data_IF_580236615050
#
_entry.id   IF_580236615050
#
_cell.length_a   1.000
_cell.length_b   1.000
_cell.length_c   1.000
_cell.angle_alpha   90.00
_cell.angle_beta   90.00
_cell.angle_gamma   90.00
#
_symmetry.space_group_name_H-M   'P 1'
#
loop_
_entity.id
_entity.type
_entity.pdbx_description
1 polymer ?
#
# COMPACT_ATOMS: atom_id res chain seq x y z
N UNK A 1 22.47 16.75 25.89
CA UNK A 1 21.51 15.50 26.01
C UNK A 1 19.80 15.74 25.29
N UNK A 2 20.05 14.90 24.81
CA UNK A 2 19.51 13.33 25.01
C UNK A 2 19.84 12.52 23.80
N UNK A 3 20.37 11.51 23.66
CA UNK A 3 20.52 10.17 22.19
C UNK A 3 19.18 9.75 22.06
N UNK A 4 18.90 9.40 20.52
CA UNK A 4 18.19 8.20 20.58
C UNK A 4 18.93 7.55 19.15
N UNK A 5 19.00 6.21 19.98
CA UNK A 5 19.68 5.32 19.07
C UNK A 5 18.48 4.76 17.74
N UNK A 6 19.40 5.21 16.42
CA UNK A 6 18.45 4.91 15.29
C UNK A 6 18.29 3.99 14.93
N UNK A 7 19.29 2.46 15.05
CA UNK A 7 19.41 1.53 14.54
C UNK A 7 18.21 0.17 14.61
N UNK A 8 17.09 0.44 14.94
CA UNK A 8 15.78 -0.62 15.43
C UNK A 8 15.03 -0.30 14.41
N UNK A 9 14.44 0.62 14.54
CA UNK A 9 13.35 1.56 13.44
C UNK A 9 13.15 1.00 12.06
N UNK A 10 14.59 1.31 11.22
CA UNK A 10 14.88 1.43 9.67
C UNK A 10 15.02 -0.52 9.44
N UNK A 11 15.17 -1.39 11.09
CA UNK A 11 14.67 -2.76 10.34
C UNK A 11 13.40 -3.49 10.66
N UNK A 12 12.42 -2.85 11.36
CA UNK A 12 10.97 -3.23 11.65
C UNK A 12 10.13 -2.83 10.50
N UNK A 13 10.52 -1.78 10.24
CA UNK A 13 10.15 -1.22 8.54
C UNK A 13 10.05 -1.67 7.46
N UNK A 14 11.49 -1.92 7.93
CA UNK A 14 12.15 -3.22 6.42
C UNK A 14 11.41 -4.78 6.01
N UNK A 15 11.00 -5.11 7.38
CA UNK A 15 10.88 -6.06 7.84
C UNK A 15 8.73 -6.05 7.15
N UNK A 16 8.16 -5.10 7.80
CA UNK A 16 6.78 -4.88 6.87
C UNK A 16 6.16 -4.61 6.39
N UNK A 17 7.53 -3.74 5.16
CA UNK A 17 7.32 -3.47 3.98
C UNK A 17 7.73 -5.09 3.11
N UNK A 18 8.60 -6.08 3.38
CA UNK A 18 8.61 -7.19 2.54
C UNK A 18 7.37 -8.01 2.84
N UNK A 19 7.22 -8.17 4.38
CA UNK A 19 5.64 -9.10 4.79
C UNK A 19 4.62 -8.43 3.08
N UNK A 20 4.62 -7.12 3.23
CA UNK A 20 3.25 -6.71 2.41
C UNK A 20 3.71 -7.07 1.12
N UNK A 21 5.24 -7.15 0.43
CA UNK A 21 5.08 -7.41 -0.79
C UNK A 21 4.81 -8.77 -0.90
N UNK A 22 5.54 -9.62 0.00
CA UNK A 22 5.16 -10.80 -0.27
C UNK A 22 4.01 -11.26 0.00
N UNK A 23 2.80 -10.99 0.44
CA UNK A 23 1.10 -10.91 0.17
C UNK A 23 1.28 -10.20 -0.85
N UNK A 24 1.22 -9.42 -1.57
CA UNK A 24 1.12 -9.10 -3.16
C UNK A 24 1.28 -9.54 -3.95
N UNK A 25 2.87 -10.50 -3.90
CA UNK A 25 2.94 -11.51 -4.86
C UNK A 25 2.22 -12.34 -4.68
N UNK A 26 1.88 -13.17 -3.47
CA UNK A 26 0.64 -13.89 -3.21
C UNK A 26 -0.29 -14.21 -3.98
N UNK A 27 -0.49 -12.80 -4.09
CA UNK A 27 -1.80 -12.41 -4.86
C UNK A 27 -1.43 -12.33 -5.90
N UNK A 28 -0.51 -12.91 -6.99
CA UNK A 28 -0.08 -12.60 -8.02
C UNK A 28 0.38 -11.13 -8.96
N UNK A 29 0.44 -10.47 -7.71
CA UNK A 29 1.24 -9.14 -8.58
C UNK A 29 3.01 -8.55 -8.14
N UNK A 30 3.43 -9.86 -9.23
CA UNK A 30 4.89 -9.87 -9.43
C UNK A 30 5.75 -8.60 -9.29
N UNK A 31 5.01 -7.62 -9.82
CA UNK A 31 5.65 -6.28 -9.75
C UNK A 31 6.51 -5.63 -8.52
N UNK A 32 5.68 -6.24 -7.09
CA UNK A 32 6.57 -5.74 -5.75
C UNK A 32 7.76 -5.92 -5.77
N UNK A 33 8.36 -7.28 -6.50
CA UNK A 33 9.78 -7.80 -6.45
C UNK A 33 10.65 -6.85 -7.41
N UNK A 34 10.24 -5.87 -8.09
CA UNK A 34 11.18 -5.40 -9.19
C UNK A 34 11.79 -4.64 -8.38
N UNK A 35 13.20 -5.01 -8.28
CA UNK A 35 14.50 -3.72 -8.13
C UNK A 35 14.04 -2.82 -9.02
N UNK A 36 14.67 -1.57 -8.04
CA UNK A 36 14.36 -0.07 -8.46
C UNK A 36 13.17 0.48 -8.80
N UNK A 37 11.95 -0.22 -8.64
CA UNK A 37 10.91 0.04 -8.14
C UNK A 37 10.47 1.20 -6.65
N UNK A 38 9.80 2.48 -7.00
CA UNK A 38 9.94 2.71 -5.53
C UNK A 38 8.71 2.10 -4.54
N UNK A 39 9.06 2.43 -3.27
CA UNK A 39 8.17 1.67 -2.08
C UNK A 39 6.77 1.78 -2.51
N UNK A 40 6.72 2.64 -2.52
CA UNK A 40 5.60 3.84 -2.86
C UNK A 40 4.38 3.05 -4.13
N UNK A 41 5.16 2.70 -5.02
CA UNK A 41 4.76 2.38 -6.19
C UNK A 41 4.74 0.41 -6.32
N UNK A 42 5.80 0.00 -5.66
CA UNK A 42 5.03 -1.11 -4.83
C UNK A 42 3.66 -1.53 -4.45
N UNK A 43 4.06 -0.60 -3.30
CA UNK A 43 2.71 -0.61 -1.81
C UNK A 43 1.48 -0.35 -2.66
N UNK A 44 1.39 0.35 -3.34
CA UNK A 44 0.09 1.59 -4.25
C UNK A 44 -0.78 0.41 -5.22
N UNK A 45 0.41 0.16 -6.28
CA UNK A 45 0.77 -0.86 -7.04
C UNK A 45 -0.09 -2.21 -6.94
N UNK A 46 0.10 -2.74 -5.42
CA UNK A 46 -0.10 -4.24 -4.50
C UNK A 46 -1.62 -4.13 -4.38
N UNK A 47 -1.63 -2.64 -3.75
CA UNK A 47 -2.83 -2.16 -3.19
C UNK A 47 -4.25 -2.22 -4.28
N UNK A 48 -3.68 -1.84 -5.32
CA UNK A 48 -4.47 -1.85 -6.40
C UNK A 48 -4.99 -2.96 -6.99
N UNK A 49 -3.79 -3.79 -7.42
CA UNK A 49 -3.65 -5.06 -7.78
C UNK A 49 -4.92 -6.29 -6.66
N UNK A 50 -5.13 -5.69 -5.23
CA UNK A 50 -5.83 -6.64 -4.68
C UNK A 50 -6.97 -6.00 -4.37
N UNK A 51 -7.41 -4.96 -4.73
CA UNK A 51 -8.80 -4.37 -4.59
C UNK A 51 -9.13 -4.53 -5.99
N UNK A 52 -8.38 -4.45 -7.06
CA UNK A 52 -9.39 -5.12 -8.51
C UNK A 52 -9.42 -6.36 -8.26
N UNK A 53 -8.81 -7.41 -8.08
CA UNK A 53 -9.42 -8.83 -7.69
C UNK A 53 -10.34 -9.09 -6.39
N UNK A 54 -10.17 -8.47 -5.63
CA UNK A 54 -11.35 -8.75 -4.30
C UNK A 54 -12.73 -8.33 -4.91
N UNK A 55 -13.00 -7.48 -5.74
CA UNK A 55 -14.34 -7.01 -6.04
C UNK A 55 -14.51 -6.99 -7.50
N UNK A 56 -14.99 -7.61 -8.35
CA UNK A 56 -15.65 -6.68 -10.04
C UNK A 56 -16.75 -6.23 -9.63
N UNK A 57 -17.39 -5.48 -8.34
CA UNK A 57 -18.74 -4.95 -8.59
C UNK A 57 -18.17 -3.49 -8.69
N UNK A 58 -17.09 -2.86 -8.13
CA UNK A 58 -16.62 -1.58 -7.88
C UNK A 58 -15.65 -1.31 -9.02
N UNK A 59 -16.61 -1.03 -9.83
CA UNK A 59 -16.24 -0.12 -11.26
C UNK A 59 -15.33 1.36 -10.58
N UNK A 60 -13.83 0.67 -10.05
CA UNK A 60 -12.83 1.82 -9.62
C UNK A 60 -11.90 1.58 -10.51
N UNK A 61 -12.22 2.47 -11.49
CA UNK A 61 -10.73 2.59 -12.53
C UNK A 61 -9.46 3.34 -11.64
N UNK A 62 -9.14 2.07 -11.03
CA UNK A 62 -7.73 2.07 -9.93
C UNK A 62 -6.80 2.10 -11.58
N UNK A 63 -6.42 2.98 -12.43
CA UNK A 63 -5.22 3.50 -13.45
C UNK A 63 -4.30 3.67 -12.17
N UNK A 64 -3.04 2.56 -11.81
CA UNK A 64 -1.74 2.69 -11.58
C UNK A 64 -1.18 3.09 -12.66
N UNK A 65 -0.05 4.36 -12.89
CA UNK A 65 1.01 3.94 -13.56
C UNK A 65 2.13 4.61 -12.64
N UNK A 66 4.05 4.19 -12.93
CA UNK A 66 4.84 4.33 -12.51
C UNK A 66 5.43 6.12 -12.25
N UNK A 67 5.09 6.25 -13.08
CA UNK A 67 5.09 8.07 -13.18
C UNK A 67 4.12 9.58 -12.72
N UNK A 68 3.01 8.86 -12.01
CA UNK A 68 2.08 9.58 -11.06
C UNK A 68 2.68 11.13 -10.84
N UNK A 69 2.12 12.12 -11.30
CA UNK A 69 2.10 13.14 -10.39
C UNK A 69 1.97 13.11 -9.12
N UNK A 70 2.79 14.09 -8.00
CA UNK A 70 1.89 14.04 -6.65
C UNK A 70 0.26 13.83 -6.45
N UNK A 71 -0.12 14.81 -7.13
CA UNK A 71 -1.71 15.40 -7.50
C UNK A 71 -2.60 13.78 -7.95
N UNK A 72 -1.59 12.98 -9.04
CA UNK A 72 -2.35 11.98 -9.27
C UNK A 72 -2.02 10.79 -8.17
N UNK A 73 -1.14 10.77 -7.41
CA UNK A 73 -0.91 9.96 -6.22
C UNK A 73 -1.87 10.21 -4.82
N UNK A 74 -2.19 11.62 -4.52
CA UNK A 74 -3.30 12.08 -3.87
C UNK A 74 -4.75 11.36 -4.24
N UNK A 75 -5.31 11.65 -5.12
CA UNK A 75 -6.39 10.97 -6.28
C UNK A 75 -6.32 9.58 -5.67
N UNK A 76 -5.22 8.98 -6.44
CA UNK A 76 -5.05 7.54 -6.10
C UNK A 76 -5.44 7.00 -4.70
N UNK A 77 -4.27 7.39 -4.11
CA UNK A 77 -5.12 7.15 -2.32
C UNK A 77 -6.08 7.41 -2.18
N UNK A 78 -6.89 8.00 -2.37
CA UNK A 78 -8.26 8.53 -1.79
C UNK A 78 -8.98 7.73 -2.42
N UNK A 79 -8.91 7.04 -3.88
CA UNK A 79 -9.37 6.35 -4.34
C UNK A 79 -9.74 5.26 -3.83
N UNK A 80 -8.58 4.27 -3.10
CA UNK A 80 -7.93 3.55 -2.90
C UNK A 80 -8.85 3.55 -1.62
N UNK A 81 -8.46 3.94 -0.78
CA UNK A 81 -9.52 4.57 0.33
C UNK A 81 -10.87 4.13 0.98
N UNK A 82 -11.49 5.15 -0.77
CA UNK A 82 -12.99 4.79 -0.63
C UNK A 82 -13.47 3.30 -1.09
N UNK A 83 -12.14 2.49 -1.98
CA UNK A 83 -12.49 1.52 -2.05
C UNK A 83 -12.49 0.73 -0.95
N UNK A 84 -11.55 0.23 -0.01
CA UNK A 84 -12.02 -0.12 1.19
C UNK A 84 -12.75 -0.04 2.11
N UNK A 85 -13.12 1.03 2.32
CA UNK A 85 -14.58 1.62 2.86
C UNK A 85 -15.43 1.04 2.35
N UNK A 86 -15.83 0.64 0.56
CA UNK A 86 -16.84 0.30 0.34
C UNK A 86 -17.25 -1.39 0.79
N UNK A 87 -15.57 -2.12 0.39
CA UNK A 87 -15.47 -3.04 0.87
C UNK A 87 -15.75 -3.54 2.11
N UNK A 88 -16.01 -2.76 3.09
CA UNK A 88 -16.25 -3.04 4.40
C UNK A 88 -14.86 -3.70 4.77
N UNK A 89 -13.71 -2.49 5.04
CA UNK A 89 -12.89 -3.54 5.82
C UNK A 89 -12.87 -3.09 7.09
N UNK A 90 -12.29 -3.92 7.91
CA UNK A 90 -12.36 -3.58 9.38
C UNK A 90 -11.62 -2.78 9.95
N UNK A 91 -10.32 -2.28 8.93
CA UNK A 91 -9.31 -1.68 9.23
C UNK A 91 -9.60 -0.42 8.23
N UNK A 92 -9.77 1.27 9.36
CA UNK A 92 -9.80 2.08 8.59
C UNK A 92 -8.65 2.73 8.51
N UNK A 93 -7.89 3.46 7.15
CA UNK A 93 -6.69 3.90 6.62
C UNK A 93 -7.42 5.50 5.69
N UNK A 94 -6.05 6.30 5.96
CA UNK A 94 -6.06 7.28 5.65
C UNK A 94 -5.47 7.52 4.06
N UNK A 95 -5.76 8.51 3.47
CA UNK A 95 -5.26 8.61 1.99
C UNK A 95 -3.10 9.04 2.43
N UNK A 96 -3.18 10.07 3.76
CA UNK A 96 -2.28 10.66 4.03
C UNK A 96 -1.42 9.52 4.80
N UNK A 97 -1.83 8.29 5.35
CA UNK A 97 -0.98 7.40 5.68
C UNK A 97 -0.42 6.56 4.30
N UNK A 98 -1.08 6.14 3.62
CA UNK A 98 -0.71 5.71 2.65
C UNK A 98 0.67 6.65 1.27
N UNK A 99 0.31 7.77 1.80
CA UNK A 99 1.11 8.81 0.99
C UNK A 99 2.08 8.61 1.85
N UNK A 100 2.56 8.47 3.37
CA UNK A 100 3.39 8.85 4.20
C UNK A 100 4.16 7.74 4.45
N UNK A 101 3.61 6.17 3.64
CA UNK A 101 4.11 4.89 4.08
C UNK A 101 4.48 4.49 4.87
N UNK A 102 3.00 4.94 5.58
CA UNK A 102 2.50 4.19 7.32
C UNK A 102 1.89 2.70 7.32
N UNK A 103 3.09 1.69 6.92
CA UNK A 103 3.26 0.42 7.19
C UNK A 103 2.55 -0.38 8.61
N UNK A 104 2.42 0.54 9.37
CA UNK A 104 2.04 0.06 10.65
C UNK A 104 0.50 -0.30 10.84
N UNK A 105 -0.02 0.68 9.85
CA UNK A 105 -1.39 1.19 9.42
C UNK A 105 -1.70 0.28 8.03
N UNK A 106 -0.72 0.50 6.78
CA UNK A 106 -1.31 -0.28 5.34
C UNK A 106 -1.01 -1.70 5.63
N UNK A 107 0.00 -2.58 6.58
CA UNK A 107 0.14 -3.61 6.48
C UNK A 107 -1.44 -4.66 6.97
N UNK A 108 -2.06 -3.85 8.30
CA UNK A 108 -3.25 -4.57 8.39
C UNK A 108 -4.08 -4.41 8.15
N UNK A 109 -4.19 -3.64 6.55
CA UNK A 109 -5.31 -3.73 5.89
C UNK A 109 -5.08 -4.69 4.67
N UNK A 110 -3.79 -4.77 4.08
CA UNK A 110 -3.54 -5.74 3.37
C UNK A 110 -3.46 -7.05 3.78
N UNK A 111 -3.30 -7.62 5.34
CA UNK A 111 -3.14 -8.69 5.75
C UNK A 111 -4.65 -9.41 6.11
N UNK A 112 -6.23 -8.22 5.88
CA UNK A 112 -6.60 -9.10 6.36
C UNK A 112 -7.52 -10.34 5.23
N UNK A 113 -7.54 -11.14 5.54
CA UNK A 113 -8.04 -12.84 5.04
C UNK A 113 -9.07 -13.23 5.68
#
# INVERSE_FOLDING_TARGET
MPSKPTTDVDNEDSQRLMDCLDLFVAAGYFRARIKGLATFDKIVGGMVWCLSHCNRTIDADLLFAENLDIGQKIALTEKIVKVLTALKCPHIIEPHQIQGLDLENIYPVIQVR
#
